data_IF_414620738639
#
_entry.id   IF_414620738639
#
_cell.length_a   1.000
_cell.length_b   1.000
_cell.length_c   1.000
_cell.angle_alpha   90.00
_cell.angle_beta   90.00
_cell.angle_gamma   90.00
#
_symmetry.space_group_name_H-M   'P 1'
#
loop_
_entity.id
_entity.type
_entity.pdbx_description
1 polymer ?
#
# COMPACT_ATOMS: atom_id res chain seq x y z
N UNK A 1 0.65 9.80 -18.98
CA UNK A 1 2.27 9.62 -17.92
C UNK A 1 1.81 8.04 -18.46
N UNK A 2 3.08 7.57 -18.47
CA UNK A 2 3.36 6.39 -18.57
C UNK A 2 3.24 5.41 -17.18
N UNK A 3 2.76 4.43 -17.32
CA UNK A 3 3.08 3.83 -16.05
C UNK A 3 4.15 3.04 -15.65
N UNK A 4 5.10 3.31 -14.75
CA UNK A 4 6.05 2.05 -14.82
C UNK A 4 5.77 1.23 -14.08
N UNK A 5 6.63 -0.04 -14.34
CA UNK A 5 6.55 -1.47 -13.73
C UNK A 5 7.68 -1.69 -13.15
N UNK A 6 7.69 -1.46 -11.73
CA UNK A 6 8.74 -1.86 -10.62
C UNK A 6 8.29 -3.29 -10.43
N UNK A 7 9.39 -4.53 -10.31
CA UNK A 7 9.82 -5.77 -9.87
C UNK A 7 10.33 -5.72 -8.75
N UNK A 8 9.58 -6.36 -8.28
CA UNK A 8 10.32 -7.03 -6.79
C UNK A 8 11.14 -8.10 -6.71
N UNK A 9 12.25 -8.78 -6.31
CA UNK A 9 12.54 -9.46 -6.44
C UNK A 9 11.69 -10.46 -5.38
N UNK A 10 11.87 -11.89 -5.42
CA UNK A 10 11.20 -13.03 -4.83
C UNK A 10 11.55 -13.41 -3.80
N UNK A 11 13.12 -13.08 -3.11
CA UNK A 11 14.21 -13.28 -2.16
C UNK A 11 13.43 -12.29 -0.65
N UNK A 12 12.36 -13.64 0.26
CA UNK A 12 11.86 -13.01 1.28
C UNK A 12 10.22 -12.87 1.21
N UNK A 13 9.40 -12.44 2.40
CA UNK A 13 7.75 -12.01 2.19
C UNK A 13 7.77 -11.31 1.41
N UNK A 14 6.61 -11.34 0.60
CA UNK A 14 6.29 -10.36 -0.01
C UNK A 14 5.86 -8.52 0.84
N UNK A 15 5.55 -8.90 2.14
CA UNK A 15 5.42 -7.82 2.76
C UNK A 15 6.90 -7.24 3.16
N UNK A 16 7.33 -7.96 3.69
CA UNK A 16 8.85 -7.47 3.92
C UNK A 16 9.74 -6.46 2.66
N UNK A 17 9.52 -7.04 1.48
CA UNK A 17 10.31 -6.39 -0.09
C UNK A 17 9.96 -4.99 0.03
N UNK A 18 8.20 -5.04 0.12
CA UNK A 18 7.10 -3.97 -0.30
C UNK A 18 7.16 -3.21 0.65
N UNK A 19 7.29 -3.16 1.68
CA UNK A 19 7.88 -2.04 2.83
C UNK A 19 9.14 -1.68 2.66
N UNK A 20 10.27 -2.43 2.09
CA UNK A 20 11.74 -2.05 1.89
C UNK A 20 11.77 -1.06 1.01
N UNK A 21 10.62 -1.18 -0.32
CA UNK A 21 10.54 -0.43 -1.34
C UNK A 21 9.61 0.74 -1.10
N UNK A 22 8.62 0.40 0.13
CA UNK A 22 8.27 2.10 0.33
C UNK A 22 8.77 2.73 1.24
N UNK A 23 10.24 2.76 1.92
CA UNK A 23 11.01 3.40 3.00
C UNK A 23 12.05 3.96 1.81
N UNK A 24 12.21 3.60 1.26
CA UNK A 24 13.01 4.00 -0.42
C UNK A 24 11.95 5.51 -0.91
N UNK A 25 10.60 5.48 -0.72
CA UNK A 25 9.93 6.44 -1.34
C UNK A 25 9.51 7.55 -0.70
N UNK A 26 10.07 7.50 0.71
CA UNK A 26 9.76 8.26 1.76
C UNK A 26 10.44 9.54 1.95
N UNK A 27 9.39 10.82 1.86
CA UNK A 27 10.13 11.89 1.82
C UNK A 27 10.25 11.96 3.56
N UNK A 28 11.83 12.79 3.57
CA UNK A 28 12.14 13.19 4.88
C UNK A 28 13.28 12.93 5.37
N UNK A 29 13.79 13.13 6.11
CA UNK A 29 15.16 12.95 6.94
C UNK A 29 14.52 12.07 8.46
N UNK A 30 13.74 12.81 8.70
CA UNK A 30 13.37 12.16 10.68
C UNK A 30 11.96 11.88 10.82
N UNK A 31 11.37 11.37 9.88
CA UNK A 31 9.98 10.95 10.02
C UNK A 31 9.65 10.42 8.33
N UNK A 32 9.36 8.69 8.51
CA UNK A 32 8.48 7.85 7.48
C UNK A 32 7.49 8.82 7.01
N UNK A 33 7.23 9.81 5.90
CA UNK A 33 6.11 10.41 5.15
C UNK A 33 6.15 9.56 4.11
N UNK A 34 4.77 8.60 3.75
CA UNK A 34 4.08 8.26 3.25
C UNK A 34 2.72 8.80 2.41
N UNK A 35 2.69 9.47 3.44
CA UNK A 35 1.13 10.03 2.85
C UNK A 35 0.84 10.72 1.43
N UNK A 36 1.79 11.17 1.12
CA UNK A 36 1.71 11.16 -0.06
C UNK A 36 1.46 9.96 -1.44
N UNK A 37 1.32 8.72 -0.98
CA UNK A 37 1.23 7.81 -1.71
C UNK A 37 -0.26 6.95 -1.51
N UNK A 38 -0.32 6.34 -2.85
CA UNK A 38 -1.55 5.46 -2.34
C UNK A 38 -1.67 4.10 -3.13
N UNK A 39 -1.35 3.59 -2.08
CA UNK A 39 -0.91 1.78 -2.24
C UNK A 39 -2.28 0.95 -2.73
N UNK A 40 -2.68 0.40 -3.33
CA UNK A 40 -3.71 -0.33 -3.94
C UNK A 40 -3.11 -1.79 -4.23
N UNK A 41 -4.13 -2.48 -2.91
CA UNK A 41 -3.18 -3.89 -2.38
C UNK A 41 -4.53 -5.04 -2.90
N UNK A 42 -3.95 -6.12 -2.92
CA UNK A 42 -5.24 -7.26 -2.95
C UNK A 42 -6.11 -7.72 -2.54
N UNK A 43 -5.96 -7.48 -0.97
CA UNK A 43 -6.61 -7.73 0.22
C UNK A 43 -6.48 -7.02 0.86
N UNK A 44 -7.69 -7.04 1.89
CA UNK A 44 -7.23 -5.53 3.52
C UNK A 44 -6.41 -6.70 4.06
N UNK A 45 -6.80 -7.72 3.70
CA UNK A 45 -5.46 -8.47 4.82
C UNK A 45 -4.07 -7.77 4.46
N UNK A 46 -3.94 -7.97 3.18
CA UNK A 46 -2.10 -7.09 2.12
C UNK A 46 -2.31 -5.65 2.96
N UNK A 47 -2.86 -5.13 2.69
CA UNK A 47 -2.90 -3.35 3.52
C UNK A 47 -2.81 -3.78 4.87
N UNK A 48 -2.98 -4.52 5.51
CA UNK A 48 -2.99 -4.20 7.00
C UNK A 48 -1.63 -5.42 7.42
N UNK A 49 -1.08 -6.13 6.57
CA UNK A 49 -0.07 -6.42 7.36
C UNK A 49 1.13 -5.63 7.07
N UNK A 50 1.21 -4.91 5.54
CA UNK A 50 2.16 -3.70 5.29
C UNK A 50 1.72 -2.60 6.00
N UNK A 51 1.37 -1.76 6.58
CA UNK A 51 0.64 -1.28 7.71
C UNK A 51 1.34 -1.61 9.43
N UNK A 52 1.30 -2.97 9.36
CA UNK A 52 1.90 -3.30 10.92
C UNK A 52 3.72 -3.18 10.29
N UNK A 53 3.97 -3.97 9.47
CA UNK A 53 5.57 -3.85 9.10
C UNK A 53 6.17 -2.27 8.58
N UNK A 54 5.53 -1.44 8.90
CA UNK A 54 5.94 0.27 8.30
C UNK A 54 6.17 0.84 9.87
N UNK A 55 4.82 -0.17 10.73
CA UNK A 55 4.79 0.76 12.46
C UNK A 55 6.26 -0.02 12.54
N UNK A 56 6.40 -1.37 12.53
CA UNK A 56 7.62 -1.54 13.38
C UNK A 56 8.61 -1.34 12.94
N UNK A 57 9.17 -0.62 11.42
CA UNK A 57 10.03 -0.21 10.77
C UNK A 57 10.37 1.40 11.62
N UNK A 58 9.39 1.87 12.01
CA UNK A 58 9.03 3.44 12.74
C UNK A 58 9.39 3.42 13.77
N UNK A 59 8.86 2.55 14.81
CA UNK A 59 9.34 2.36 15.77
C UNK A 59 10.77 1.71 15.68
N UNK A 60 11.45 0.94 14.94
CA UNK A 60 12.89 0.79 15.52
C UNK A 60 14.30 1.87 14.60
N UNK A 61 13.36 2.84 14.02
CA UNK A 61 14.15 4.04 13.66
C UNK A 61 13.74 5.12 15.13
N UNK A 62 12.92 4.61 15.85
CA UNK A 62 12.22 5.59 16.79
C UNK A 62 11.87 7.28 16.28
N UNK A 63 11.21 6.78 14.34
CA UNK A 63 10.16 7.70 14.46
C UNK A 63 8.86 7.63 14.11
N UNK A 64 8.46 8.75 13.97
CA UNK A 64 6.71 8.48 13.14
C UNK A 64 6.51 8.13 11.84
N UNK A 65 5.65 7.28 11.79
CA UNK A 65 5.12 7.17 10.08
C UNK A 65 4.08 7.34 9.47
N UNK A 66 3.56 8.92 8.86
CA UNK A 66 2.68 8.98 8.05
C UNK A 66 1.81 8.29 6.97
N UNK A 67 1.71 6.90 7.21
CA UNK A 67 1.18 5.89 6.60
C UNK A 67 0.63 7.00 5.37
N UNK A 68 0.62 5.62 3.94
CA UNK A 68 0.02 6.21 3.09
C UNK A 68 -1.36 5.86 3.14
N UNK A 69 -2.51 5.82 2.17
CA UNK A 69 -3.43 5.43 2.10
C UNK A 69 -3.70 4.67 1.41
N UNK A 70 -4.17 3.78 1.90
CA UNK A 70 -5.04 1.88 1.39
C UNK A 70 -6.08 1.58 0.81
N UNK A 71 -6.09 0.90 -0.43
CA UNK A 71 -7.03 0.23 -0.79
C UNK A 71 -7.04 -0.85 -1.18
N UNK A 72 -7.98 -1.61 -1.64
CA UNK A 72 -8.54 -3.19 -2.14
C UNK A 72 -9.09 -2.36 -3.45
N UNK A 73 -8.80 -3.67 -4.95
CA UNK A 73 -8.94 -2.92 -6.23
C UNK A 73 -10.54 -2.93 -6.43
N UNK A 74 -11.78 -3.31 -5.78
CA UNK A 74 -12.94 -3.31 -5.53
C UNK A 74 -12.99 -1.54 -5.35
N UNK A 75 -12.24 -0.69 -4.53
CA UNK A 75 -12.49 0.66 -4.53
C UNK A 75 -12.31 1.64 -5.68
N UNK A 76 -11.19 0.97 -6.37
CA UNK A 76 -11.40 1.57 -7.53
C UNK A 76 -12.04 1.73 -8.93
N UNK A 77 -12.99 0.39 -8.84
CA UNK A 77 -13.69 0.12 -9.79
C UNK A 77 -15.14 0.16 -9.11
N UNK A 78 -15.91 1.50 -9.72
CA UNK A 78 -17.56 1.28 -9.30
C UNK A 78 -18.28 1.04 -10.52
N UNK A 79 -18.78 -0.22 -10.43
CA UNK A 79 -19.82 -0.82 -11.18
C UNK A 79 -21.06 0.21 -11.48
N UNK A 80 -20.78 0.47 -13.24
CA UNK A 80 -22.25 1.50 -13.43
C UNK A 80 -23.32 0.51 -13.22
N UNK A 81 -24.23 1.15 -12.13
CA UNK A 81 -25.25 0.28 -12.04
C UNK A 81 -24.69 -0.60 -10.44
N UNK A 82 -26.11 -0.49 -9.32
CA UNK A 82 -26.04 -1.91 -8.50
C UNK A 82 -26.46 -3.03 -9.70
N UNK A 83 -25.98 -3.37 -10.72
CA UNK A 83 -25.58 -4.67 -11.10
C UNK A 83 -25.00 -6.06 -10.16
N UNK A 84 -26.09 -6.20 -9.96
CA UNK A 84 -25.95 -7.63 -8.75
C UNK A 84 -26.55 -9.03 -10.06
N UNK A 85 -25.18 -9.56 -10.66
CA UNK A 85 -25.17 -11.28 -11.14
C UNK A 85 -26.31 -10.19 -12.71
N UNK A 86 -25.97 -9.41 -13.24
CA UNK A 86 -26.53 -8.93 -14.50
C UNK A 86 -27.90 -8.67 -14.01
N UNK A 87 -28.54 -8.14 -13.08
CA UNK A 87 -29.79 -7.82 -12.82
C UNK A 87 -29.48 -6.02 -12.41
N UNK A 88 -29.79 -5.09 -13.16
CA UNK A 88 -29.85 -3.77 -12.58
C UNK A 88 -31.10 -3.63 -11.68
N UNK A 89 -30.86 -3.13 -10.61
CA UNK A 89 -31.51 -2.71 -8.84
C UNK A 89 -32.03 -1.23 -9.39
#
# INVERSE_FOLDING_TARGET
MKAERIILDWEGSSVERSVDWLLGESKGSSCLDLSHLWVVTQTNGAARRLREGLAQVSQSKGGACLLPKFSAPGSLIKPEGDSIDGLTI
#
